data_IF_669719966399
#
_entry.id   IF_669719966399
#
_cell.length_a   1.000
_cell.length_b   1.000
_cell.length_c   1.000
_cell.angle_alpha   90.00
_cell.angle_beta   90.00
_cell.angle_gamma   90.00
#
_symmetry.space_group_name_H-M   'P 1'
#
loop_
_entity.id
_entity.type
_entity.pdbx_description
1 polymer ?
#
# COMPACT_ATOMS: atom_id res chain seq x y z
N UNK A 1 -3.30 8.87 -1.23
CA UNK A 1 -3.90 10.09 0.01
C UNK A 1 -4.17 9.73 0.97
N UNK A 2 -3.32 10.03 2.35
CA UNK A 2 -4.28 10.01 3.68
C UNK A 2 -4.96 11.45 3.99
N UNK A 3 -5.44 12.58 3.03
CA UNK A 3 -6.30 13.19 3.64
C UNK A 3 -7.91 12.16 3.25
N UNK A 4 -8.37 12.39 4.95
CA UNK A 4 -9.79 11.78 4.68
C UNK A 4 -10.70 11.94 3.70
N UNK A 5 -10.74 13.29 3.45
CA UNK A 5 -11.23 14.23 2.15
C UNK A 5 -10.81 13.38 0.90
N UNK A 6 -9.49 12.86 0.97
CA UNK A 6 -9.10 12.04 -0.40
C UNK A 6 -10.14 11.18 -0.87
N UNK A 7 -10.64 10.89 -1.82
CA UNK A 7 -11.66 9.73 -2.29
C UNK A 7 -10.48 8.68 -2.73
N UNK A 8 -9.54 8.32 -2.53
CA UNK A 8 -8.27 7.63 -2.98
C UNK A 8 -7.98 7.10 -1.19
N UNK A 9 -8.38 7.69 -0.54
CA UNK A 9 -8.16 7.39 1.02
C UNK A 9 -8.17 6.14 1.42
N UNK A 10 -7.01 5.45 1.92
CA UNK A 10 -6.82 4.26 1.96
C UNK A 10 -7.34 3.15 1.42
N UNK A 11 -7.41 3.52 -0.23
CA UNK A 11 -8.24 2.55 -1.15
C UNK A 11 -6.48 1.91 -2.34
N UNK A 12 -5.33 1.70 -1.88
CA UNK A 12 -4.29 1.68 -2.93
C UNK A 12 -3.64 1.50 -2.42
N UNK A 13 -3.57 0.26 -1.69
CA UNK A 13 -2.59 -0.73 -0.61
C UNK A 13 -2.93 -2.52 -1.34
N UNK A 14 -2.20 -2.97 -1.66
CA UNK A 14 -2.56 -4.92 -1.31
C UNK A 14 -3.30 -4.82 0.15
N UNK A 15 -4.25 -5.41 0.14
CA UNK A 15 -4.94 -5.48 1.00
C UNK A 15 -3.87 -6.08 2.67
N UNK A 16 -3.61 -5.25 3.59
CA UNK A 16 -2.62 -5.56 4.49
C UNK A 16 -2.65 -7.14 5.10
N UNK A 17 -1.82 -7.72 5.41
CA UNK A 17 -1.67 -9.41 5.62
C UNK A 17 -2.43 -9.64 6.67
N UNK A 18 -3.52 -8.69 7.32
CA UNK A 18 -4.67 -8.97 8.21
C UNK A 18 -5.89 -9.83 7.02
N UNK A 19 -5.93 -10.26 5.70
CA UNK A 19 -6.42 -10.74 4.96
C UNK A 19 -6.73 -12.56 5.38
N UNK A 20 -5.67 -12.90 6.46
CA UNK A 20 -6.09 -13.86 7.49
C UNK A 20 -6.38 -13.43 8.77
N UNK A 21 -6.24 -12.68 9.10
CA UNK A 21 -6.98 -12.08 10.99
C UNK A 21 -7.93 -11.52 10.69
N UNK A 22 -9.35 -11.88 11.49
CA UNK A 22 -10.31 -11.06 11.47
C UNK A 22 -10.38 -9.61 11.83
N UNK A 23 -11.24 -8.80 10.98
CA UNK A 23 -10.79 -7.31 11.18
C UNK A 23 -11.19 -6.99 12.63
N UNK A 24 -12.02 -6.88 13.35
CA UNK A 24 -12.94 -6.85 14.45
C UNK A 24 -11.89 -7.26 15.17
N UNK A 25 -10.77 -8.39 15.35
CA UNK A 25 -10.24 -9.06 16.32
C UNK A 25 -8.69 -7.40 16.54
N UNK A 26 -8.21 -7.41 15.25
CA UNK A 26 -7.20 -6.08 14.93
C UNK A 26 -7.98 -4.87 15.62
N UNK A 27 -9.17 -4.54 15.11
CA UNK A 27 -9.36 -3.42 15.73
C UNK A 27 -9.69 -3.22 17.27
N UNK A 28 -9.96 -4.30 17.26
CA UNK A 28 -10.48 -4.58 19.02
C UNK A 28 -8.83 -4.33 20.16
N UNK A 29 -8.00 -5.24 19.74
CA UNK A 29 -6.98 -4.98 20.35
C UNK A 29 -5.93 -3.72 19.86
N UNK A 30 -6.12 -2.92 18.70
CA UNK A 30 -5.56 -1.93 18.77
C UNK A 30 -6.28 -0.87 19.73
N UNK A 31 -7.54 -0.70 19.78
CA UNK A 31 -8.53 -0.26 20.55
C UNK A 31 -7.83 -0.32 22.02
N UNK A 32 -7.54 -1.71 22.42
CA UNK A 32 -7.38 -1.79 23.79
C UNK A 32 -5.43 -1.42 24.14
N UNK A 33 -4.74 -1.87 23.09
CA UNK A 33 -3.76 -0.91 23.44
C UNK A 33 -3.62 0.58 23.61
N UNK A 34 -4.84 1.19 22.64
CA UNK A 34 -4.66 2.89 22.60
C UNK A 34 -5.04 3.29 24.50
N UNK A 35 -6.06 2.89 24.53
CA UNK A 35 -6.92 2.83 25.68
C UNK A 35 -5.90 2.61 27.06
N UNK A 36 -4.98 1.42 26.72
CA UNK A 36 -4.15 1.08 28.04
C UNK A 36 -2.69 1.72 27.63
N UNK A 37 -2.73 2.91 26.95
CA UNK A 37 -1.45 3.41 26.30
C UNK A 37 -0.48 2.96 26.21
N UNK A 38 -0.42 1.50 26.21
CA UNK A 38 0.56 0.46 25.30
C UNK A 38 1.10 1.16 24.29
N UNK A 39 2.36 0.26 23.77
CA UNK A 39 2.92 0.81 22.46
C UNK A 39 2.59 -0.02 21.74
N UNK A 40 2.09 0.32 20.78
CA UNK A 40 1.50 -0.27 19.37
C UNK A 40 2.20 0.50 18.33
N UNK A 41 1.77 -0.58 16.93
CA UNK A 41 2.39 0.18 15.79
C UNK A 41 1.30 -0.59 14.37
N UNK A 42 1.19 0.15 13.55
CA UNK A 42 0.71 -0.34 12.29
C UNK A 42 1.23 -0.24 10.98
N UNK A 43 1.79 -1.34 10.62
CA UNK A 43 3.02 -0.51 9.16
C UNK A 43 1.95 -0.98 8.60
N UNK A 44 1.64 0.02 7.73
CA UNK A 44 1.35 0.00 6.19
C UNK A 44 2.61 -0.47 4.88
N UNK A 45 2.47 -1.54 4.38
CA UNK A 45 3.23 -1.97 3.05
C UNK A 45 2.26 -1.76 2.05
N UNK A 46 3.18 -1.30 0.78
CA UNK A 46 2.40 -0.55 -0.59
C UNK A 46 1.83 -1.95 -1.59
N UNK A 47 1.23 -1.59 -2.12
CA UNK A 47 0.72 -3.05 -3.09
C UNK A 47 2.25 -3.67 -3.37
N UNK A 48 1.97 -5.12 -2.68
CA UNK A 48 2.86 -5.80 -2.84
C UNK A 48 2.57 -6.97 -4.04
N UNK A 49 3.00 -7.22 -4.70
CA UNK A 49 3.26 -8.66 -5.66
C UNK A 49 3.61 -10.18 -4.74
N UNK A 50 2.62 -10.42 -4.10
CA UNK A 50 2.46 -11.33 -3.16
C UNK A 50 1.75 -12.99 -3.82
N UNK A 51 2.11 -14.13 -3.24
CA UNK A 51 1.64 -14.87 -3.99
C UNK A 51 0.17 -14.97 -4.03
N UNK A 52 -0.52 -14.30 -3.16
CA UNK A 52 -1.91 -13.71 -2.59
C UNK A 52 -2.42 -13.03 -3.57
N UNK A 53 -1.83 -12.62 -4.22
CA UNK A 53 -2.14 -11.11 -4.90
C UNK A 53 -3.09 -11.65 -6.04
N UNK A 54 -3.13 -12.65 -6.98
CA UNK A 54 -4.18 -13.16 -7.77
C UNK A 54 -5.31 -13.39 -6.91
N UNK A 55 -5.85 -14.28 -6.14
CA UNK A 55 -7.00 -14.16 -5.04
C UNK A 55 -7.65 -12.55 -5.04
N UNK A 56 -7.42 -11.82 -4.98
CA UNK A 56 -7.67 -10.76 -4.97
C UNK A 56 -8.40 -10.02 -5.73
N UNK A 57 -9.68 -9.88 -6.19
CA UNK A 57 -10.34 -9.41 -7.11
C UNK A 57 -9.44 -7.72 -7.60
N UNK A 58 -9.22 -7.84 -8.94
CA UNK A 58 -8.25 -6.98 -9.63
C UNK A 58 -7.10 -6.49 -8.76
N UNK A 59 -6.40 -7.46 -8.41
CA UNK A 59 -5.14 -7.27 -7.06
C UNK A 59 -4.08 -7.36 -8.17
N UNK A 60 -4.18 -8.27 -9.15
CA UNK A 60 -2.76 -8.01 -10.16
C UNK A 60 -3.00 -6.93 -10.99
N UNK A 61 -4.47 -6.77 -11.73
CA UNK A 61 -4.54 -5.12 -12.38
C UNK A 61 -3.88 -4.47 -11.29
N UNK A 62 -4.29 -3.91 -10.37
CA UNK A 62 -3.45 -2.86 -9.52
C UNK A 62 -2.17 -2.88 -9.38
N UNK A 63 -1.67 -4.55 -9.40
CA UNK A 63 0.23 -4.02 -9.23
C UNK A 63 0.60 -3.96 -10.31
N UNK A 64 0.09 -4.44 -11.30
CA UNK A 64 0.81 -4.31 -12.85
C UNK A 64 0.53 -2.87 -13.67
N UNK A 65 -0.40 -2.07 -12.76
CA UNK A 65 -0.82 -0.77 -13.50
C UNK A 65 0.42 0.28 -12.74
N UNK A 66 0.83 -0.21 -11.02
CA UNK A 66 1.80 0.00 -10.50
C UNK A 66 2.89 0.19 -10.97
N UNK A 67 3.22 -0.96 -11.24
CA UNK A 67 4.69 -1.62 -11.68
C UNK A 67 4.82 -0.50 -12.99
N UNK A 68 3.60 -0.13 -13.89
CA UNK A 68 3.79 0.48 -15.25
C UNK A 68 4.24 1.93 -14.94
N UNK A 69 2.92 2.50 -14.34
CA UNK A 69 3.77 3.98 -13.62
C UNK A 69 5.01 4.16 -13.00
N UNK A 70 5.61 3.40 -12.14
CA UNK A 70 6.92 3.52 -11.50
C UNK A 70 8.02 3.20 -12.18
N UNK A 71 7.76 2.20 -13.46
CA UNK A 71 8.57 2.44 -14.38
C UNK A 71 8.95 3.30 -15.74
N UNK A 72 7.56 3.79 -15.67
CA UNK A 72 7.84 4.74 -16.68
C UNK A 72 8.10 6.02 -16.30
N UNK A 73 8.19 6.41 -14.66
CA UNK A 73 8.87 7.62 -14.09
C UNK A 73 10.11 7.21 -13.72
N UNK A 74 10.80 6.21 -14.31
CA UNK A 74 12.18 5.98 -14.12
C UNK A 74 12.02 5.69 -12.41
N UNK A 75 11.44 4.83 -11.60
CA UNK A 75 11.60 4.70 -9.80
C UNK A 75 11.33 3.55 -9.67
N UNK A 76 12.53 3.10 -9.32
CA UNK A 76 12.62 1.29 -9.14
C UNK A 76 11.76 1.37 -7.43
N UNK A 77 11.50 0.21 -7.40
CA UNK A 77 10.13 -0.61 -6.53
C UNK A 77 11.16 -0.38 -4.93
N UNK A 78 10.41 -0.26 -4.08
CA UNK A 78 10.80 -0.86 -2.88
C UNK A 78 10.55 -2.27 -2.31
N UNK A 79 11.26 -3.18 -2.39
CA UNK A 79 10.79 -4.68 -2.57
C UNK A 79 10.60 -5.11 -1.28
N UNK A 80 10.31 -6.41 -0.65
CA UNK A 80 9.79 -7.02 0.31
C UNK A 80 11.21 -7.17 1.17
N UNK A 81 12.58 -7.15 0.79
CA UNK A 81 13.49 -6.97 2.22
C UNK A 81 13.60 -5.50 2.56
N UNK A 82 13.62 -4.46 1.79
CA UNK A 82 13.61 -3.26 1.94
C UNK A 82 12.30 -2.98 2.97
N UNK A 83 11.21 -3.25 2.45
CA UNK A 83 10.12 -2.86 3.42
C UNK A 83 10.18 -3.88 5.09
N UNK A 84 10.92 -5.02 4.74
CA UNK A 84 10.89 -5.84 5.99
C UNK A 84 12.04 -4.97 7.29
N UNK A 85 13.30 -4.53 6.60
CA UNK A 85 14.15 -4.16 7.44
C UNK A 85 13.27 -2.58 7.78
N UNK A 86 12.48 -1.99 7.23
CA UNK A 86 12.08 -0.59 7.78
C UNK A 86 11.06 -0.88 8.38
N UNK A 87 10.33 -1.84 8.57
CA UNK A 87 9.22 -2.46 9.41
C UNK A 87 10.45 -2.62 11.28
N UNK A 88 11.40 -3.44 10.81
CA UNK A 88 12.17 -3.53 12.17
C UNK A 88 12.67 -2.26 12.22
N UNK A 89 12.98 -0.89 11.82
CA UNK A 89 13.40 0.01 12.17
C UNK A 89 12.02 0.57 12.39
N UNK A 90 11.36 0.75 12.65
CA UNK A 90 10.23 1.78 12.71
C UNK A 90 9.76 0.66 13.94
N UNK A 91 9.56 -0.60 14.66
CA UNK A 91 9.52 -1.50 15.40
C UNK A 91 10.80 -0.19 16.79
N UNK A 92 11.65 -0.81 16.24
CA UNK A 92 12.70 0.00 17.16
C UNK A 92 12.72 1.57 17.80
N UNK A 93 12.52 2.46 16.48
CA UNK A 93 11.86 3.67 16.83
C UNK A 93 10.78 3.75 17.97
N UNK A 94 9.77 3.10 17.66
CA UNK A 94 9.24 3.19 18.30
C UNK A 94 9.06 2.63 20.01
N UNK A 95 9.79 1.58 20.20
CA UNK A 95 10.24 1.27 21.31
C UNK A 95 11.16 1.67 21.80
N UNK A 96 11.96 2.90 21.48
CA UNK A 96 12.72 3.94 22.00
C UNK A 96 12.61 5.50 22.12
N UNK A 97 10.99 4.85 21.93
CA UNK A 97 9.86 6.44 21.69
C UNK A 97 10.85 7.89 20.79
N UNK A 98 11.77 7.29 19.84
CA UNK A 98 11.71 8.21 19.36
C UNK A 98 11.19 8.58 18.36
N UNK A 99 9.85 7.78 17.67
CA UNK A 99 9.25 8.28 16.50
C UNK A 99 7.68 8.03 17.68
N UNK A 100 6.75 9.19 17.52
CA UNK A 100 5.43 8.29 17.97
C UNK A 100 4.25 8.51 16.69
N UNK A 101 4.80 8.25 15.27
CA UNK A 101 4.04 7.89 14.36
C UNK A 101 3.12 6.45 14.21
N UNK A 102 2.11 5.91 14.77
CA UNK A 102 1.78 4.33 14.90
C UNK A 102 1.19 3.94 13.86
N UNK A 103 1.21 4.63 12.63
CA UNK A 103 1.21 4.45 11.55
C UNK A 103 2.14 4.45 10.05
N UNK A 104 3.26 3.99 10.35
CA UNK A 104 4.13 4.29 8.92
C UNK A 104 4.11 4.18 8.09
N UNK A 105 4.23 4.64 6.87
CA UNK A 105 4.44 3.94 5.47
C UNK A 105 5.60 3.66 5.41
N UNK A 106 5.84 3.04 4.77
CA UNK A 106 7.25 2.33 4.10
C UNK A 106 7.81 2.10 2.68
N UNK A 107 6.84 2.44 2.00
CA UNK A 107 7.01 3.13 0.18
C UNK A 107 8.01 3.99 0.15
N UNK A 108 8.05 5.17 1.04
CA UNK A 108 8.72 6.34 0.72
C UNK A 108 8.49 7.32 -0.13
N UNK A 109 9.60 6.95 -1.20
CA UNK A 109 9.11 7.54 -2.53
C UNK A 109 8.43 7.44 -3.30
N UNK A 110 7.80 6.19 -3.29
CA UNK A 110 6.31 5.49 -4.37
C UNK A 110 4.87 6.39 -3.41
N UNK A 111 5.13 6.82 -2.60
CA UNK A 111 3.83 7.33 -2.00
C UNK A 111 3.35 8.31 -2.84
N UNK A 112 4.10 9.27 -3.48
CA UNK A 112 3.18 10.24 -4.58
C UNK A 112 2.41 9.65 -5.67
N UNK A 113 3.18 8.70 -5.88
CA UNK A 113 2.24 7.70 -6.97
C UNK A 113 0.73 7.23 -6.73
N UNK A 114 0.75 6.82 -5.40
CA UNK A 114 -0.80 6.01 -5.43
C UNK A 114 -2.36 7.23 -6.00
N UNK A 115 -1.83 8.71 -6.45
CA UNK A 115 -2.94 9.13 -6.75
C UNK A 115 -3.21 9.06 -8.16
N UNK A 116 -1.55 8.86 -9.07
CA UNK A 116 -1.91 8.36 -10.50
C UNK A 116 -2.49 6.93 -10.69
N UNK A 117 -2.38 6.20 -9.51
CA UNK A 117 -2.83 4.61 -10.33
C UNK A 117 -4.12 4.85 -10.29
N UNK A 118 -4.87 5.59 -9.30
CA UNK A 118 -6.26 5.80 -9.38
C UNK A 118 -6.56 6.64 -11.17
N UNK A 119 -5.92 7.83 -11.62
CA UNK A 119 -6.13 7.95 -12.96
C UNK A 119 -5.86 7.30 -14.07
N UNK A 120 -5.11 6.64 -13.67
CA UNK A 120 -5.09 5.46 -15.01
C UNK A 120 -5.72 4.45 -15.01
N UNK A 121 -6.52 3.89 -13.69
CA UNK A 121 -7.35 2.43 -13.71
C UNK A 121 -8.52 3.37 -14.49
N UNK A 122 -9.12 4.83 -14.37
CA UNK A 122 -10.21 5.65 -14.40
C UNK A 122 -10.13 5.69 -16.49
N UNK A 123 -9.12 5.67 -16.89
CA UNK A 123 -9.05 6.27 -18.12
C UNK A 123 -8.28 4.64 -19.01
N UNK A 124 -8.04 4.08 -18.16
CA UNK A 124 -8.26 3.00 -19.05
C UNK A 124 -9.33 2.14 -19.81
N UNK A 125 -8.99 1.48 -20.99
CA UNK A 125 -9.97 1.43 -22.24
C UNK A 125 -10.05 0.16 -23.22
N UNK A 126 -10.66 0.01 -23.89
CA UNK A 126 -10.23 -1.21 -25.21
C UNK A 126 -10.40 -0.36 -26.65
N UNK A 127 -9.99 0.65 -26.85
CA UNK A 127 -9.55 1.31 -27.75
C UNK A 127 -8.16 1.12 -28.37
N UNK A 128 -7.85 0.36 -28.79
CA UNK A 128 -6.11 -0.25 -29.58
C UNK A 128 -5.70 1.15 -29.43
N UNK A 129 -6.04 1.99 -30.20
CA UNK A 129 -5.95 3.77 -30.47
C UNK A 129 -5.33 4.61 -29.54
N UNK A 130 -5.66 4.34 -28.51
CA UNK A 130 -5.53 5.41 -27.10
C UNK A 130 -4.38 5.07 -26.02
N UNK A 131 -3.89 5.70 -25.32
CA UNK A 131 -2.71 5.51 -24.68
C UNK A 131 -2.72 4.88 -23.50
N UNK A 132 -4.19 4.39 -23.42
CA UNK A 132 -4.56 4.13 -21.87
C UNK A 132 -5.10 2.63 -22.61
N UNK A 133 -5.05 2.23 -23.63
CA UNK A 133 -5.30 1.10 -24.19
C UNK A 133 -4.90 -0.21 -22.91
N UNK A 134 -6.09 -1.17 -22.34
CA UNK A 134 -5.44 -1.73 -21.29
C UNK A 134 -4.12 -2.55 -21.40
N UNK A 135 -3.83 -3.10 -22.89
CA UNK A 135 -2.63 -4.28 -22.90
C UNK A 135 -1.67 -3.21 -22.85
N UNK A 136 -1.35 -1.81 -22.34
CA UNK A 136 -0.72 -1.15 -22.43
C UNK A 136 0.25 -0.91 -20.88
N UNK A 137 -0.55 -1.11 -20.20
CA UNK A 137 -0.60 -1.46 -18.44
C UNK A 137 -1.11 -2.38 -17.56
N UNK A 138 -1.50 -3.57 -18.53
CA UNK A 138 -1.58 -4.58 -17.60
C UNK A 138 -1.30 -5.74 -18.51
N UNK A 139 -0.16 -6.43 -17.72
CA UNK A 139 0.15 -7.55 -18.29
C UNK A 139 1.32 -8.49 -17.29
#
# INVERSE_FOLDING_TARGET
SRDPASPTFGRWGSYSTSLYLPKDIIQDATRKAYAERRKWIDVFFPTMRTRALPFIPGGMVMADVYDNILGRSGVDRVDIPELGVGMLHQIGLRLHDKDDNPFPRLDAYEAPFDEWIYEVLNLINDDEGSKFYWREWVG
#
